data_IF_645318419905
#
_entry.id   IF_645318419905
#
_cell.length_a   1.000
_cell.length_b   1.000
_cell.length_c   1.000
_cell.angle_alpha   90.00
_cell.angle_beta   90.00
_cell.angle_gamma   90.00
#
_symmetry.space_group_name_H-M   'P 1'
#
loop_
_entity.id
_entity.type
_entity.pdbx_description
1 polymer ?
#
# COMPACT_ATOMS: atom_id res chain seq x y z
N UNK A 1 -10.69 6.91 -8.15
CA UNK A 1 -10.99 5.57 -8.06
C UNK A 1 -12.10 5.79 -9.83
N UNK A 2 -11.72 4.61 -10.42
CA UNK A 2 -12.14 3.93 -11.65
C UNK A 2 -13.21 2.85 -11.20
N UNK A 3 -14.21 2.68 -11.45
CA UNK A 3 -15.28 1.60 -11.33
C UNK A 3 -15.30 1.19 -12.63
N UNK A 4 -15.51 -0.32 -12.77
CA UNK A 4 -16.24 -1.49 -14.10
C UNK A 4 -17.10 -2.44 -13.71
N UNK A 5 -18.48 -2.24 -13.61
CA UNK A 5 -19.47 -3.12 -12.58
C UNK A 5 -18.79 -3.84 -11.69
N UNK A 6 -18.25 -4.79 -10.97
CA UNK A 6 -18.30 -5.15 -9.40
C UNK A 6 -16.44 -5.11 -9.24
N UNK A 7 -15.51 -4.19 -10.31
CA UNK A 7 -14.34 -4.58 -9.82
C UNK A 7 -13.98 -2.82 -9.88
N UNK A 8 -13.39 -2.33 -9.18
CA UNK A 8 -12.58 -1.22 -8.76
C UNK A 8 -11.29 -0.85 -8.75
N UNK A 9 -10.53 0.03 -8.90
CA UNK A 9 -8.98 0.23 -9.15
C UNK A 9 -9.31 1.76 -8.39
N UNK A 10 -8.07 2.08 -7.68
CA UNK A 10 -7.53 3.34 -7.23
C UNK A 10 -6.44 3.34 -7.04
N UNK A 11 -6.23 4.38 -6.63
CA UNK A 11 -4.45 4.88 -6.03
C UNK A 11 -4.74 5.50 -4.66
N UNK A 12 -4.34 5.13 -3.98
CA UNK A 12 -4.06 5.55 -2.20
C UNK A 12 -2.99 5.97 -1.87
N UNK A 13 -2.44 7.35 -1.59
CA UNK A 13 -1.72 8.21 -0.61
C UNK A 13 -2.14 7.99 0.93
N UNK A 14 -1.26 7.02 1.48
CA UNK A 14 -1.20 6.92 2.75
C UNK A 14 -0.17 7.85 3.47
N UNK A 15 -0.73 8.15 4.74
CA UNK A 15 0.19 8.91 5.54
C UNK A 15 -0.19 8.11 7.16
N UNK A 16 0.94 7.51 7.60
CA UNK A 16 0.57 6.78 8.89
C UNK A 16 1.47 6.42 9.82
N UNK A 17 0.90 6.79 10.84
CA UNK A 17 1.95 6.72 11.93
C UNK A 17 2.42 5.48 12.40
N UNK A 18 3.36 5.30 13.06
CA UNK A 18 3.87 4.09 13.99
C UNK A 18 3.66 3.76 15.15
N UNK A 19 3.07 3.17 15.46
CA UNK A 19 2.64 3.49 17.14
C UNK A 19 3.64 3.33 17.84
N UNK A 20 4.71 2.07 17.85
CA UNK A 20 5.81 1.67 18.52
C UNK A 20 7.01 2.95 18.45
N UNK A 21 7.24 3.18 17.10
CA UNK A 21 8.52 4.39 17.06
C UNK A 21 7.57 5.86 17.20
N UNK A 22 6.59 6.25 16.78
CA UNK A 22 5.83 7.42 16.43
C UNK A 22 6.30 8.14 14.95
N UNK A 23 7.17 7.19 14.28
CA UNK A 23 7.65 7.78 12.72
C UNK A 23 6.40 7.87 11.89
N UNK A 24 6.43 8.79 10.87
CA UNK A 24 5.17 8.87 10.01
C UNK A 24 5.73 8.19 8.47
N UNK A 25 5.27 7.30 8.46
CA UNK A 25 5.26 6.81 6.87
C UNK A 25 4.42 6.74 5.77
N UNK A 26 4.92 7.36 4.71
CA UNK A 26 4.11 7.54 3.59
C UNK A 26 4.01 6.67 2.36
N UNK A 27 2.57 5.70 1.98
CA UNK A 27 2.85 5.36 1.35
C UNK A 27 1.95 5.18 -0.15
N UNK A 28 2.34 5.10 -1.45
CA UNK A 28 1.68 5.44 -2.52
C UNK A 28 1.30 3.62 -3.05
N UNK A 29 -0.45 2.91 -3.22
CA UNK A 29 -0.86 2.12 -3.44
C UNK A 29 -1.91 2.37 -4.82
N UNK A 30 -1.81 0.98 -5.49
CA UNK A 30 -2.43 0.67 -6.26
C UNK A 30 -3.39 -0.38 -6.32
N UNK A 31 -4.32 -0.08 -5.61
CA UNK A 31 -5.67 -1.28 -5.20
C UNK A 31 -6.64 -1.42 -6.00
N UNK A 32 -7.03 -2.89 -6.55
CA UNK A 32 -7.65 -3.31 -7.03
C UNK A 32 -8.92 -4.17 -6.70
N UNK A 33 -9.98 -3.77 -6.31
CA UNK A 33 -10.84 -5.06 -5.95
C UNK A 33 -12.09 -5.21 -6.41
N UNK A 34 -12.58 -6.58 -6.23
CA UNK A 34 -13.63 -6.91 -6.73
C UNK A 34 -14.55 -7.05 -5.83
N UNK A 35 -15.86 -6.36 -6.01
CA UNK A 35 -17.23 -6.09 -5.28
C UNK A 35 -18.00 -7.46 -5.87
N UNK A 36 -18.75 -8.30 -4.48
CA UNK A 36 -19.85 -9.15 -4.97
C UNK A 36 -20.94 -8.42 -3.75
N UNK A 37 -22.05 -7.78 -4.28
CA UNK A 37 -23.64 -8.15 -3.32
C UNK A 37 -22.78 -6.85 -2.57
N UNK A 38 -21.92 -5.94 -2.82
CA UNK A 38 -21.93 -4.92 -2.29
C UNK A 38 -20.59 -4.78 -0.89
N UNK A 39 -19.74 -6.13 -1.24
CA UNK A 39 -18.74 -6.62 -0.27
C UNK A 39 -17.78 -6.86 -0.99
N UNK A 40 -16.59 -6.53 -0.47
CA UNK A 40 -14.79 -6.68 -1.14
C UNK A 40 -14.72 -8.24 -0.91
N UNK A 41 -14.74 -9.08 -2.17
CA UNK A 41 -14.31 -10.38 -2.23
C UNK A 41 -13.15 -10.85 -3.03
N UNK A 42 -11.87 -9.85 -3.20
CA UNK A 42 -11.16 -10.04 -3.37
C UNK A 42 -10.32 -8.00 -3.23
N UNK A 43 -9.19 -8.38 -2.88
CA UNK A 43 -8.24 -7.18 -2.89
C UNK A 43 -6.86 -7.51 -3.58
N UNK A 44 -6.43 -6.68 -4.48
CA UNK A 44 -4.53 -6.88 -5.09
C UNK A 44 -4.03 -5.31 -4.39
N UNK A 45 -3.17 -5.53 -4.19
CA UNK A 45 -2.34 -4.28 -3.58
C UNK A 45 -1.29 -4.23 -3.83
N UNK A 46 -0.69 -3.29 -4.69
CA UNK A 46 0.48 -2.97 -5.22
C UNK A 46 1.31 -1.72 -4.73
N UNK A 47 2.44 -2.20 -4.16
CA UNK A 47 3.02 -0.78 -3.37
C UNK A 47 4.64 -0.59 -3.69
N UNK A 48 5.42 0.26 -3.83
CA UNK A 48 7.10 -0.26 -3.39
C UNK A 48 7.28 -0.55 -2.00
N UNK A 49 6.97 -2.02 -1.90
CA UNK A 49 7.67 -2.53 -0.48
C UNK A 49 8.46 -2.43 0.09
N UNK A 50 9.70 -1.91 -0.78
CA UNK A 50 11.18 -2.15 -0.46
C UNK A 50 11.24 -0.88 0.47
N UNK A 51 10.93 0.59 -0.24
CA UNK A 51 10.64 1.45 0.26
C UNK A 51 9.48 2.22 1.55
N UNK A 52 8.96 1.12 1.85
CA UNK A 52 8.05 0.59 2.83
C UNK A 52 8.88 0.39 4.13
N UNK A 53 9.34 -0.69 3.80
CA UNK A 53 10.06 -1.53 5.02
C UNK A 53 11.28 -0.32 5.44
N UNK A 54 11.88 0.28 4.46
CA UNK A 54 13.23 1.40 4.62
C UNK A 54 12.59 2.22 5.65
N UNK A 55 11.60 3.24 5.47
CA UNK A 55 10.63 4.19 6.09
C UNK A 55 10.07 3.46 7.82
N UNK A 56 9.57 2.26 7.34
CA UNK A 56 9.18 1.28 8.80
C UNK A 56 10.89 1.78 9.70
N UNK A 57 11.49 1.00 9.40
CA UNK A 57 13.01 0.73 10.02
C UNK A 57 13.57 2.02 10.27
N UNK A 58 13.34 2.83 9.24
CA UNK A 58 13.56 4.11 9.63
C UNK A 58 15.50 4.36 9.30
N UNK A 59 15.59 3.23 8.20
CA UNK A 59 17.12 2.87 8.21
C UNK A 59 16.89 2.39 6.57
N UNK A 60 17.97 2.76 5.72
CA UNK A 60 18.35 2.50 4.78
C UNK A 60 18.73 0.61 4.75
N UNK A 61 18.05 -0.56 3.58
CA UNK A 61 18.61 -1.81 3.91
C UNK A 61 19.66 -2.09 2.87
N UNK A 62 20.52 -1.98 3.21
CA UNK A 62 21.87 -2.43 1.44
C UNK A 62 21.15 -3.26 0.92
N UNK A 63 21.34 -3.75 -0.42
CA UNK A 63 20.98 -4.29 -1.38
C UNK A 63 22.75 -5.04 -2.01
N UNK A 64 23.06 -6.16 -1.37
CA UNK A 64 24.21 -7.23 -1.75
C UNK A 64 24.35 -7.29 -2.92
N UNK A 65 24.71 -6.44 -4.14
CA UNK A 65 25.27 -7.21 -5.36
C UNK A 65 24.90 -6.00 -6.60
N UNK A 66 24.99 -4.60 -6.03
CA UNK A 66 25.27 -3.74 -7.42
C UNK A 66 26.31 -3.06 -6.88
#
# INVERSE_FOLDING_TARGET
MVTEGDDDAMIVLARLRQRASGRVIQLFVADFLRLRQGRIVELRQFMDSFDAVQQVLGREIPVSGQ
#
